data_IF_076835596482
#
_entry.id   IF_076835596482
#
_cell.length_a   1.000
_cell.length_b   1.000
_cell.length_c   1.000
_cell.angle_alpha   90.00
_cell.angle_beta   90.00
_cell.angle_gamma   90.00
#
_symmetry.space_group_name_H-M   'P 1'
#
loop_
_entity.id
_entity.type
_entity.pdbx_description
1 polymer ?
#
# COMPACT_ATOMS: atom_id res chain seq x y z
N UNK A 1 -8.91 -13.01 0.95
CA UNK A 1 -8.78 -12.47 2.00
C UNK A 1 -7.53 -12.64 2.79
N UNK A 2 -7.07 -12.05 3.59
CA UNK A 2 -6.12 -12.87 4.76
C UNK A 2 -6.54 -12.31 6.44
N UNK A 3 -6.96 -12.95 7.00
CA UNK A 3 -7.36 -12.62 8.47
C UNK A 3 -6.47 -13.63 9.79
N UNK A 4 -6.99 -12.63 10.32
CA UNK A 4 -6.01 -14.33 11.53
C UNK A 4 -7.25 -13.44 12.98
N UNK A 5 -7.00 -14.82 13.87
CA UNK A 5 -7.79 -14.52 15.05
C UNK A 5 -6.67 -15.14 16.15
N UNK A 6 -6.78 -14.53 17.29
CA UNK A 6 -5.96 -15.05 18.29
C UNK A 6 -6.40 -14.83 19.69
N UNK A 7 -5.83 -15.57 20.65
CA UNK A 7 -6.69 -15.50 21.93
C UNK A 7 -5.28 -15.51 23.05
N UNK A 8 -5.52 -14.18 24.08
CA UNK A 8 -4.25 -14.49 24.70
C UNK A 8 -4.96 -14.52 26.78
N UNK A 9 -3.65 -14.61 27.30
CA UNK A 9 -4.34 -14.72 28.96
C UNK A 9 -4.73 -13.39 29.51
N UNK A 10 -3.70 -12.20 28.74
CA UNK A 10 -3.87 -10.60 29.58
C UNK A 10 -4.23 -10.02 28.07
N UNK A 11 -4.95 -8.72 28.83
CA UNK A 11 -5.27 -7.59 27.87
C UNK A 11 -4.37 -6.81 27.08
N UNK A 12 -2.82 -6.97 27.82
CA UNK A 12 -1.49 -6.34 27.26
C UNK A 12 -0.93 -7.06 26.26
N UNK A 13 -0.91 -8.70 26.33
CA UNK A 13 -0.43 -9.67 25.31
C UNK A 13 -1.76 -9.51 23.91
N UNK A 14 -2.61 -9.27 24.18
CA UNK A 14 -3.89 -9.18 22.83
C UNK A 14 -3.55 -7.62 22.40
N UNK A 15 -3.40 -6.73 22.94
CA UNK A 15 -3.19 -5.57 22.89
C UNK A 15 -1.68 -5.51 22.11
N UNK A 16 -0.51 -5.51 22.40
CA UNK A 16 0.57 -5.94 21.63
C UNK A 16 0.86 -7.02 20.19
N UNK A 17 0.09 -7.86 20.26
CA UNK A 17 -0.71 -8.52 19.14
C UNK A 17 -1.46 -7.91 18.13
N UNK A 18 -2.53 -7.11 18.65
CA UNK A 18 -3.38 -6.00 17.83
C UNK A 18 -2.24 -5.24 16.86
N UNK A 19 -1.06 -4.40 17.63
CA UNK A 19 -0.31 -3.63 17.55
C UNK A 19 0.45 -4.04 16.46
N UNK A 20 1.39 -5.15 16.51
CA UNK A 20 1.96 -6.19 15.64
C UNK A 20 1.58 -6.64 14.48
N UNK A 21 0.62 -7.21 14.32
CA UNK A 21 -0.43 -7.07 12.90
C UNK A 21 -0.49 -5.70 12.19
N UNK A 22 -1.36 -4.83 12.81
CA UNK A 22 -1.28 -3.65 12.15
C UNK A 22 0.03 -3.07 11.30
N UNK A 23 1.33 -3.24 12.43
CA UNK A 23 2.73 -3.17 11.61
C UNK A 23 2.93 -3.81 10.56
N UNK A 24 2.26 -5.16 10.62
CA UNK A 24 2.78 -6.11 9.40
C UNK A 24 2.07 -5.94 8.35
N UNK A 25 0.93 -5.44 8.78
CA UNK A 25 -0.27 -4.43 7.39
C UNK A 25 0.75 -3.33 6.84
N UNK A 26 1.16 -2.57 7.74
CA UNK A 26 1.83 -1.25 7.01
C UNK A 26 3.36 -1.44 6.43
N UNK A 27 4.12 -2.79 7.12
CA UNK A 27 5.06 -2.68 5.99
C UNK A 27 5.06 -3.90 5.12
N UNK A 28 3.76 -4.57 4.69
CA UNK A 28 3.45 -5.08 3.63
C UNK A 28 3.38 -4.02 2.53
N UNK A 29 2.79 -3.12 2.79
CA UNK A 29 2.54 -1.64 2.02
C UNK A 29 3.37 -1.03 1.59
N UNK A 30 4.37 -0.52 2.48
CA UNK A 30 5.57 -0.30 2.02
C UNK A 30 7.01 -1.09 1.22
N UNK A 31 6.65 -2.09 1.85
CA UNK A 31 8.10 -3.06 1.00
C UNK A 31 7.80 -4.10 0.24
N UNK A 32 6.36 -4.16 -0.36
CA UNK A 32 5.63 -5.45 -0.93
C UNK A 32 4.82 -4.24 -2.19
N UNK A 33 4.13 -3.56 -1.71
CA UNK A 33 3.25 -2.85 -2.27
C UNK A 33 3.95 -1.11 -2.65
N UNK A 34 4.77 -0.77 -2.38
CA UNK A 34 4.98 0.72 -2.14
C UNK A 34 4.40 1.74 -1.99
N UNK A 35 3.62 1.15 -1.40
CA UNK A 35 1.98 2.47 -0.30
C UNK A 35 2.56 2.73 0.71
N UNK A 36 2.76 4.11 1.08
CA UNK A 36 2.99 5.07 2.39
C UNK A 36 1.29 4.58 2.87
N UNK A 37 1.44 4.51 4.02
CA UNK A 37 0.14 4.52 5.15
C UNK A 37 0.42 5.60 6.37
N UNK A 38 -1.25 6.25 6.64
CA UNK A 38 -1.13 6.24 7.98
C UNK A 38 -1.97 5.41 9.00
N UNK A 39 -1.24 5.53 10.25
CA UNK A 39 -1.86 4.40 11.45
C UNK A 39 -2.40 5.19 11.94
N UNK A 40 -3.46 4.70 12.35
CA UNK A 40 -4.39 4.77 13.43
C UNK A 40 -5.47 4.11 14.28
N UNK A 41 -6.11 5.16 15.49
CA UNK A 41 -7.39 3.61 15.72
C UNK A 41 -8.40 4.89 15.25
N UNK A 42 -9.20 4.01 14.95
CA UNK A 42 -10.96 4.44 14.57
C UNK A 42 -11.34 5.03 15.63
N UNK A 43 -12.65 5.89 14.77
CA UNK A 43 -13.34 6.49 16.00
C UNK A 43 -14.06 5.87 17.00
N UNK A 44 -15.15 5.32 18.11
CA UNK A 44 -15.91 4.69 18.54
C UNK A 44 -16.91 4.35 17.74
N UNK A 45 -17.69 5.22 16.41
CA UNK A 45 -18.70 5.23 15.80
C UNK A 45 -17.67 4.14 14.32
N UNK A 46 -16.98 4.60 14.24
CA UNK A 46 -15.88 3.63 12.95
C UNK A 46 -15.51 2.16 13.14
N UNK A 47 -15.22 2.39 14.57
CA UNK A 47 -14.70 0.92 15.22
C UNK A 47 -15.42 -0.23 14.37
N UNK A 48 -14.90 -1.76 14.82
CA UNK A 48 -15.50 -2.91 14.14
C UNK A 48 -16.59 -2.97 15.43
N UNK A 49 -17.96 -3.50 15.18
CA UNK A 49 -18.84 -3.89 15.74
C UNK A 49 -18.23 -5.37 17.05
N UNK A 50 -18.85 -4.45 18.20
CA UNK A 50 -17.80 -5.63 19.07
C UNK A 50 -16.87 -5.61 19.62
N UNK A 51 -15.90 -4.72 19.09
CA UNK A 51 -14.27 -4.25 19.49
C UNK A 51 -14.15 -3.28 20.66
N UNK A 52 -13.32 -3.29 21.42
CA UNK A 52 -12.77 -2.21 22.08
C UNK A 52 -11.95 -1.29 21.83
N UNK A 53 -11.20 -1.40 20.60
CA UNK A 53 -10.46 -1.14 19.76
C UNK A 53 -10.63 -1.23 18.35
N UNK A 54 -10.46 -0.23 17.47
CA UNK A 54 -10.28 -0.84 16.17
C UNK A 54 -9.00 -0.38 15.70
N UNK A 55 -7.55 -0.66 15.32
CA UNK A 55 -7.28 0.02 14.47
C UNK A 55 -7.18 -0.07 13.02
N UNK A 56 -6.54 1.06 12.50
CA UNK A 56 -6.37 1.07 11.17
C UNK A 56 -4.97 1.51 9.99
N UNK A 57 -4.73 0.94 8.93
CA UNK A 57 -3.92 1.67 8.05
C UNK A 57 -4.40 2.27 6.88
N UNK A 58 -4.19 3.31 6.60
CA UNK A 58 -5.19 4.31 5.84
C UNK A 58 -4.07 5.02 4.54
N UNK A 59 -4.13 4.43 3.09
CA UNK A 59 -3.59 4.68 2.33
C UNK A 59 -4.24 5.82 1.32
N UNK A 60 -3.84 6.73 0.44
CA UNK A 60 -4.16 7.93 -0.49
C UNK A 60 -4.12 7.61 -1.54
N UNK A 61 -5.40 7.56 -2.50
CA UNK A 61 -5.14 7.20 -3.91
C UNK A 61 -4.68 8.29 -4.56
N UNK A 62 -4.80 8.04 -6.21
CA UNK A 62 -4.31 9.45 -6.96
C UNK A 62 -5.29 10.35 -7.02
N UNK A 63 -6.81 10.11 -6.99
CA UNK A 63 -7.85 10.84 -6.99
C UNK A 63 -7.51 11.87 -5.31
N UNK A 64 -6.94 11.66 -4.28
CA UNK A 64 -6.80 12.09 -3.24
C UNK A 64 -7.83 11.87 -1.93
N UNK A 65 -8.82 10.66 -2.62
CA UNK A 65 -9.38 9.80 -1.69
C UNK A 65 -8.79 8.51 -0.88
N UNK A 66 -9.42 8.65 0.39
CA UNK A 66 -8.45 7.62 1.57
C UNK A 66 -9.01 6.01 1.09
N UNK A 67 -8.44 5.60 1.72
CA UNK A 67 -8.67 4.05 1.10
C UNK A 67 -8.35 2.89 2.41
N UNK A 68 -9.10 2.82 3.53
CA UNK A 68 -8.94 1.69 4.49
C UNK A 68 -7.93 0.30 3.77
N UNK A 69 -7.11 0.54 3.99
CA UNK A 69 -6.17 -0.89 3.67
C UNK A 69 -5.34 -2.10 4.16
N UNK A 70 -6.38 -1.86 5.53
CA UNK A 70 -6.10 -2.94 6.42
C UNK A 70 -6.84 -2.43 8.01
N UNK A 71 -7.18 -3.77 9.00
CA UNK A 71 -7.53 -3.36 10.16
C UNK A 71 -7.02 -4.57 10.93
N UNK A 72 -6.67 -4.21 12.45
CA UNK A 72 -6.86 -4.97 13.74
C UNK A 72 -7.49 -4.66 15.02
N UNK A 73 -7.54 -5.44 15.44
CA UNK A 73 -8.95 -5.26 16.51
C UNK A 73 -9.05 -5.94 17.64
N UNK A 74 -8.79 -4.78 18.47
CA UNK A 74 -8.90 -5.80 20.04
C UNK A 74 -10.43 -5.78 20.34
N UNK A 75 -10.81 -6.93 20.66
CA UNK A 75 -11.96 -7.32 21.42
C UNK A 75 -12.03 -6.94 22.80
N UNK A 76 -10.98 -7.13 23.64
CA UNK A 76 -11.18 -7.32 24.79
C UNK A 76 -11.63 -8.73 25.11
N UNK A 77 -12.42 -9.40 26.30
CA UNK A 77 -12.91 -10.73 26.80
C UNK A 77 -14.69 -10.75 26.52
N UNK A 78 -14.86 -9.56 25.63
CA UNK A 78 -16.75 -9.85 25.93
C UNK A 78 -17.12 -10.85 24.43
N UNK A 79 -16.78 -10.98 23.67
CA UNK A 79 -16.69 -12.48 23.22
C UNK A 79 -16.66 -13.91 23.74
N UNK A 80 -15.26 -13.66 24.35
CA UNK A 80 -15.43 -14.96 25.32
C UNK A 80 -16.46 -15.09 26.20
N UNK A 81 -16.78 -14.37 26.77
CA UNK A 81 -18.05 -14.73 27.96
C UNK A 81 -19.30 -14.47 27.01
N UNK A 82 -19.84 -14.13 25.46
CA UNK A 82 -20.91 -14.13 25.02
C UNK A 82 -21.07 -15.70 24.49
N UNK A 83 -19.60 -16.63 23.58
CA UNK A 83 -19.71 -17.68 23.62
C UNK A 83 -19.11 -18.67 24.50
N UNK A 84 -18.99 -18.66 25.46
CA UNK A 84 -18.54 -19.20 26.78
C UNK A 84 -17.24 -19.80 26.66
N UNK A 85 -16.52 -19.46 26.18
CA UNK A 85 -15.25 -19.27 25.76
C UNK A 85 -14.14 -19.57 26.69
N UNK A 86 -13.64 -20.57 27.11
CA UNK A 86 -12.81 -20.49 28.38
C UNK A 86 -11.22 -21.35 28.25
N UNK A 87 -10.52 -20.84 28.61
CA UNK A 87 -9.29 -21.54 28.87
C UNK A 87 -8.62 -21.41 30.62
N UNK A 88 -8.22 -22.56 30.79
CA UNK A 88 -7.61 -23.14 32.27
C UNK A 88 -6.37 -22.03 32.07
N UNK A 89 -5.84 -21.07 32.99
CA UNK A 89 -4.94 -20.28 33.49
C UNK A 89 -4.09 -20.84 34.02
N UNK A 90 -2.92 -19.84 34.25
CA UNK A 90 -1.09 -20.74 35.27
C UNK A 90 -1.61 -20.65 36.50
N UNK A 91 -2.95 -20.26 36.90
CA UNK A 91 -2.74 -20.45 38.62
C UNK A 91 -4.25 -21.80 38.77
N UNK A 92 -4.55 -22.80 37.43
CA UNK A 92 -5.44 -23.84 36.81
C UNK A 92 -6.86 -23.23 37.55
N UNK A 93 -7.59 -21.90 37.28
CA UNK A 93 -9.02 -21.42 37.74
C UNK A 93 -9.16 -21.19 35.82
N UNK A 94 -10.75 -21.47 35.26
CA UNK A 94 -11.06 -21.00 34.46
C UNK A 94 -11.04 -19.54 33.98
N UNK A 95 -10.70 -19.04 33.20
CA UNK A 95 -10.68 -17.84 32.99
C UNK A 95 -11.10 -17.62 31.59
N UNK A 96 -11.66 -16.18 31.21
CA UNK A 96 -12.20 -15.75 29.65
C UNK A 96 -10.75 -15.29 29.04
N UNK A 97 -10.47 -16.02 27.79
CA UNK A 97 -9.40 -15.49 26.93
C UNK A 97 -9.81 -13.68 26.62
N UNK A 98 -8.64 -12.73 26.29
CA UNK A 98 -8.51 -11.85 25.34
C UNK A 98 -8.72 -11.60 24.16
N UNK A 99 -9.39 -11.82 23.16
CA UNK A 99 -9.25 -11.85 21.66
C UNK A 99 -8.89 -10.78 21.01
N UNK A 100 -8.45 -10.80 19.79
CA UNK A 100 -7.81 -10.00 18.98
C UNK A 100 -8.50 -10.59 17.42
N UNK A 101 -7.95 -9.98 16.21
CA UNK A 101 -8.50 -10.46 15.14
C UNK A 101 -7.78 -9.19 14.22
N UNK A 102 -7.11 -9.45 12.53
CA UNK A 102 -7.19 -8.56 11.79
C UNK A 102 -7.55 -9.38 10.63
N UNK A 103 -7.39 -7.95 9.58
CA UNK A 103 -7.62 -8.36 8.19
C UNK A 103 -7.30 -7.75 6.69
N UNK A 104 -7.08 -7.87 5.91
CA UNK A 104 -6.75 -7.65 4.70
C UNK A 104 -7.06 -8.55 3.63
N UNK A 105 -8.11 -7.55 2.63
CA UNK A 105 -9.23 -8.02 1.64
C UNK A 105 -7.89 -7.63 0.30
N UNK A 106 -8.87 -8.43 -1.12
CA UNK A 106 -8.46 -8.21 -2.10
C UNK A 106 -8.42 -6.62 -2.94
N UNK A 107 -8.85 -5.59 -1.62
CA UNK A 107 -9.07 -4.26 -2.01
C UNK A 107 -7.86 -3.80 -2.50
N UNK A 108 -6.52 -4.45 -1.63
CA UNK A 108 -5.43 -4.01 -1.85
C UNK A 108 -4.66 -4.17 -3.56
N UNK A 109 -5.30 -4.88 -4.26
CA UNK A 109 -5.53 -5.36 -5.46
C UNK A 109 -5.59 -3.76 -6.31
N UNK A 110 -6.99 -3.11 -6.03
CA UNK A 110 -7.49 -2.13 -6.30
C UNK A 110 -6.63 -0.96 -6.06
N UNK A 111 -6.19 -0.78 -4.50
CA UNK A 111 -5.45 -0.05 -3.81
C UNK A 111 -4.06 0.05 -4.64
N UNK A 112 -3.23 -0.67 -5.11
CA UNK A 112 -2.38 -0.66 -5.97
C UNK A 112 -1.97 -0.14 -7.60
N UNK A 113 -3.68 -0.68 -8.45
CA UNK A 113 -4.11 0.01 -9.28
C UNK A 113 -4.11 1.53 -8.90
N UNK A 114 -4.77 2.07 -8.37
CA UNK A 114 -4.85 3.60 -7.59
C UNK A 114 -4.29 4.26 -7.58
N UNK A 115 -3.08 3.84 -7.20
CA UNK A 115 -1.71 4.26 -6.72
C UNK A 115 -0.87 4.53 -7.52
N UNK A 116 -0.44 3.17 -8.15
CA UNK A 116 0.64 3.68 -9.47
C UNK A 116 0.31 3.44 -10.68
N UNK A 117 -0.56 3.11 -11.26
CA UNK A 117 -1.04 3.05 -12.47
C UNK A 117 -1.17 4.14 -13.33
N UNK A 118 -1.24 4.43 -14.79
CA UNK A 118 -1.51 5.29 -15.47
C UNK A 118 -1.76 5.06 -16.49
N UNK A 119 -2.12 5.93 -17.66
CA UNK A 119 -3.24 6.02 -18.94
C UNK A 119 -2.19 4.56 -20.19
N UNK A 120 -1.23 4.39 -19.71
CA UNK A 120 -0.58 3.28 -20.59
C UNK A 120 -1.21 1.55 -19.95
N UNK A 121 -1.30 2.06 -18.72
CA UNK A 121 -1.70 0.38 -18.35
C UNK A 121 -1.16 0.48 -16.61
N UNK A 122 -1.04 -1.01 -15.81
CA UNK A 122 -0.49 -1.02 -14.79
C UNK A 122 0.70 -0.50 -14.58
N UNK A 123 1.58 -0.16 -13.37
CA UNK A 123 2.57 0.00 -12.83
C UNK A 123 3.04 -0.65 -11.84
N UNK A 124 3.37 -2.07 -11.71
CA UNK A 124 3.72 -2.82 -11.03
C UNK A 124 4.69 -2.35 -10.05
N UNK A 125 4.90 -2.36 -8.37
CA UNK A 125 6.05 -2.94 -7.48
C UNK A 125 6.17 -4.15 -7.77
N UNK A 126 8.14 -4.27 -8.00
CA UNK A 126 8.54 -5.04 -8.43
C UNK A 126 8.73 -6.55 -7.35
N UNK A 127 8.22 -6.53 -6.19
CA UNK A 127 7.76 -7.47 -5.35
C UNK A 127 6.86 -8.07 -5.29
N UNK A 128 5.48 -8.20 -6.53
CA UNK A 128 4.31 -8.27 -6.27
C UNK A 128 4.01 -8.31 -7.72
N UNK A 129 4.97 -7.97 -8.76
CA UNK A 129 4.74 -7.83 -10.15
C UNK A 129 4.93 -9.69 -10.41
N UNK A 130 3.84 -10.04 -11.26
CA UNK A 130 4.20 -11.49 -11.75
C UNK A 130 5.22 -12.30 -12.56
N UNK A 131 5.84 -11.02 -13.50
CA UNK A 131 6.46 -11.28 -14.28
C UNK A 131 7.81 -9.72 -14.07
N UNK A 132 8.70 -9.60 -13.39
CA UNK A 132 9.55 -8.21 -13.30
C UNK A 132 10.70 -7.65 -14.29
N UNK A 133 10.65 -8.95 -15.22
CA UNK A 133 11.30 -8.66 -16.39
C UNK A 133 11.23 -9.10 -17.42
N UNK A 134 10.72 -8.52 -18.93
CA UNK A 134 10.58 -9.58 -20.18
C UNK A 134 11.54 -9.14 -20.71
N UNK A 135 12.06 -9.83 -21.35
CA UNK A 135 13.37 -10.02 -22.62
C UNK A 135 12.41 -10.07 -23.82
N UNK A 136 12.68 -9.08 -24.58
CA UNK A 136 12.04 -8.68 -25.94
C UNK A 136 13.61 -8.79 -26.98
N UNK A 137 13.67 -9.87 -27.90
CA UNK A 137 14.56 -9.73 -29.17
C UNK A 137 13.85 -9.13 -30.60
N UNK A 138 15.18 -8.14 -30.39
CA UNK A 138 15.07 -6.92 -31.37
C UNK A 138 15.24 -7.83 -32.62
N UNK A 139 15.03 -7.46 -33.54
CA UNK A 139 14.72 -8.42 -35.15
C UNK A 139 15.19 -9.83 -34.86
N UNK A 140 14.27 -10.62 -34.44
CA UNK A 140 14.29 -11.35 -33.67
C UNK A 140 14.82 -12.76 -34.86
N UNK A 141 14.62 -12.31 -36.33
CA UNK A 141 14.95 -12.84 -37.65
C UNK A 141 16.02 -13.05 -37.79
N UNK A 142 17.18 -12.15 -37.31
CA UNK A 142 18.36 -12.15 -37.18
C UNK A 142 19.49 -13.22 -36.75
N UNK A 143 20.64 -13.66 -36.85
CA UNK A 143 21.39 -14.95 -36.45
C UNK A 143 21.58 -14.74 -35.53
N UNK A 144 21.06 -15.54 -34.25
CA UNK A 144 21.55 -15.70 -32.95
C UNK A 144 20.77 -14.33 -31.51
N UNK A 145 20.01 -14.03 -32.79
CA UNK A 145 19.31 -13.05 -31.89
C UNK A 145 18.21 -13.89 -30.33
N UNK A 146 17.41 -14.80 -31.22
CA UNK A 146 16.70 -15.61 -30.22
C UNK A 146 18.14 -16.49 -29.44
N UNK A 147 18.59 -16.58 -29.73
CA UNK A 147 19.48 -17.45 -28.24
C UNK A 147 20.34 -16.52 -27.54
N UNK A 148 20.64 -15.55 -27.77
CA UNK A 148 21.11 -14.50 -26.87
C UNK A 148 19.75 -14.10 -26.07
N UNK A 149 19.34 -14.21 -26.44
CA UNK A 149 17.68 -13.27 -25.67
C UNK A 149 16.92 -14.43 -24.70
N UNK A 150 17.40 -15.63 -25.01
CA UNK A 150 17.12 -16.71 -24.39
C UNK A 150 17.97 -16.99 -23.33
N UNK A 151 19.20 -16.71 -23.88
CA UNK A 151 20.53 -17.03 -23.07
C UNK A 151 20.43 -15.78 -21.50
N UNK A 152 19.66 -14.80 -21.95
CA UNK A 152 19.52 -13.63 -21.32
C UNK A 152 18.52 -13.97 -20.08
N UNK A 153 17.42 -14.55 -20.45
CA UNK A 153 16.05 -15.03 -19.63
C UNK A 153 16.52 -16.07 -18.81
N UNK A 154 17.82 -16.88 -19.05
CA UNK A 154 17.67 -18.25 -18.64
C UNK A 154 18.78 -17.57 -17.08
N UNK A 155 19.69 -16.74 -17.74
CA UNK A 155 20.78 -15.72 -16.11
C UNK A 155 19.73 -15.61 -15.75
N UNK A 156 18.79 -14.73 -15.83
CA UNK A 156 17.80 -13.63 -15.13
C UNK A 156 17.13 -14.63 -14.13
N UNK A 157 16.69 -15.90 -14.60
CA UNK A 157 15.89 -16.44 -14.12
C UNK A 157 16.76 -17.18 -12.99
N UNK A 158 18.16 -17.57 -13.14
CA UNK A 158 18.80 -18.46 -12.63
C UNK A 158 19.19 -17.49 -11.21
N UNK A 159 19.16 -16.27 -11.45
CA UNK A 159 19.74 -14.66 -10.47
C UNK A 159 18.59 -15.04 -9.50
N UNK A 160 17.20 -15.68 -9.65
CA UNK A 160 16.09 -15.67 -8.54
C UNK A 160 14.89 -14.64 -9.13
N UNK A 161 14.95 -14.01 -10.35
CA UNK A 161 14.02 -13.27 -10.82
C UNK A 161 12.78 -13.52 -12.04
N UNK A 162 11.85 -12.95 -11.72
CA UNK A 162 10.48 -13.83 -12.36
C UNK A 162 10.59 -13.20 -13.99
N UNK A 163 11.19 -13.73 -14.91
CA UNK A 163 11.57 -13.36 -16.23
C UNK A 163 10.63 -13.88 -17.09
N UNK A 164 10.06 -13.40 -18.39
CA UNK A 164 9.48 -13.82 -19.34
C UNK A 164 10.09 -13.63 -20.59
N UNK A 165 10.02 -14.12 -21.87
CA UNK A 165 10.91 -13.95 -23.04
C UNK A 165 9.29 -13.88 -23.94
N UNK A 166 9.70 -12.70 -24.99
CA UNK A 166 8.17 -13.02 -25.72
C UNK A 166 9.29 -12.92 -27.18
N UNK A 167 9.11 -13.90 -27.63
CA UNK A 167 9.55 -14.22 -28.98
C UNK A 167 8.52 -14.44 -30.33
N UNK A 168 6.98 -14.15 -30.00
CA UNK A 168 5.89 -14.17 -30.83
C UNK A 168 6.62 -13.08 -31.98
N UNK A 169 5.50 -13.33 -33.31
CA UNK A 169 6.29 -13.04 -34.15
C UNK A 169 5.24 -11.49 -34.46
N UNK A 170 4.94 -11.27 -33.11
CA UNK A 170 4.56 -9.03 -33.40
C UNK A 170 5.54 -8.42 -33.57
N UNK A 171 5.34 -7.01 -33.75
CA UNK A 171 6.43 -5.88 -33.73
C UNK A 171 6.51 -5.35 -32.64
N UNK A 172 7.91 -5.24 -32.32
CA UNK A 172 8.26 -4.72 -31.14
C UNK A 172 7.62 -3.71 -30.39
N UNK A 173 6.87 -2.46 -31.45
CA UNK A 173 6.46 -1.84 -30.86
C UNK A 173 4.83 -2.03 -30.22
N UNK A 174 4.20 -3.39 -30.64
CA UNK A 174 3.55 -3.92 -29.89
C UNK A 174 3.60 -4.88 -28.92
N UNK A 175 4.54 -5.51 -28.50
CA UNK A 175 5.37 -6.53 -27.36
C UNK A 175 6.00 -5.13 -26.06
N UNK A 176 5.96 -3.74 -26.48
CA UNK A 176 6.87 -2.60 -25.73
C UNK A 176 5.14 -2.43 -25.33
N UNK A 177 3.97 -2.17 -26.19
CA UNK A 177 2.26 -1.62 -25.62
C UNK A 177 1.61 -2.33 -24.45
N UNK A 178 1.78 -3.92 -25.00
CA UNK A 178 2.12 -5.04 -24.18
C UNK A 178 2.31 -5.43 -22.44
N UNK A 179 3.23 -4.83 -22.47
CA UNK A 179 3.88 -5.15 -21.50
C UNK A 179 3.72 -4.12 -21.10
N UNK A 180 3.83 -2.50 -20.65
CA UNK A 180 3.63 -1.99 -19.98
C UNK A 180 2.13 -1.36 -20.07
N UNK A 181 1.14 -2.07 -20.83
CA UNK A 181 -0.08 -2.14 -20.57
C UNK A 181 -0.28 -3.31 -19.30
N UNK A 182 0.75 -4.34 -19.24
CA UNK A 182 0.56 -5.19 -18.17
C UNK A 182 0.99 -4.87 -17.12
N UNK A 183 1.83 -3.86 -16.55
CA UNK A 183 3.09 -3.13 -15.78
C UNK A 183 4.09 -4.06 -15.31
N UNK A 184 4.67 -4.77 -16.59
CA UNK A 184 5.75 -5.32 -15.94
C UNK A 184 7.22 -4.47 -15.78
N UNK A 185 7.79 -4.23 -14.99
CA UNK A 185 8.56 -3.33 -14.11
C UNK A 185 9.80 -3.34 -14.88
N UNK A 186 10.37 -4.03 -15.77
CA UNK A 186 11.57 -3.90 -16.87
C UNK A 186 11.33 -4.66 -17.74
N UNK A 187 11.79 -3.76 -18.82
CA UNK A 187 12.03 -4.16 -20.24
C UNK A 187 13.25 -4.58 -20.73
N UNK A 188 13.30 -5.52 -20.89
CA UNK A 188 15.39 -6.12 -21.52
C UNK A 188 15.02 -6.40 -23.06
N UNK A 189 15.56 -5.27 -23.57
CA UNK A 189 15.72 -5.06 -25.43
C UNK A 189 17.03 -6.30 -25.74
N UNK A 190 17.58 -6.64 -26.73
CA UNK A 190 18.58 -7.23 -27.13
C UNK A 190 18.72 -7.48 -28.86
N UNK A 191 19.54 -7.23 -29.43
CA UNK A 191 19.42 -7.02 -30.72
C UNK A 191 20.59 -7.31 -31.84
N UNK A 192 21.30 -7.16 -32.87
CA UNK A 192 22.45 -7.47 -33.21
C UNK A 192 23.36 -6.19 -32.93
N UNK A 193 23.12 -4.71 -32.66
CA UNK A 193 24.29 -4.35 -32.78
C UNK A 193 24.13 -4.30 -31.11
N UNK A 194 23.23 -4.64 -30.00
CA UNK A 194 23.38 -4.47 -29.00
C UNK A 194 24.58 -6.03 -28.35
N UNK A 195 24.40 -7.22 -29.59
CA UNK A 195 25.28 -7.81 -29.02
C UNK A 195 26.75 -7.55 -29.71
N UNK A 196 26.62 -7.28 -30.34
CA UNK A 196 28.31 -6.48 -31.33
C UNK A 196 29.17 -5.92 -29.94
N UNK A 197 28.11 -5.59 -29.28
CA UNK A 197 28.91 -4.30 -27.98
C UNK A 197 28.59 -5.28 -26.81
N UNK A 198 27.97 -6.38 -26.35
CA UNK A 198 28.14 -6.67 -25.58
C UNK A 198 27.38 -6.31 -24.13
N UNK A 199 26.23 -5.37 -24.61
CA UNK A 199 25.21 -5.17 -23.59
C UNK A 199 23.90 -5.16 -24.28
N UNK A 200 22.83 -4.60 -23.44
CA UNK A 200 21.32 -4.76 -23.57
C UNK A 200 20.47 -3.68 -23.41
N UNK A 201 19.66 -3.18 -23.83
CA UNK A 201 19.09 -1.65 -23.54
C UNK A 201 17.71 -1.82 -22.24
N UNK A 202 17.59 -1.68 -21.13
CA UNK A 202 16.81 -1.66 -20.30
C UNK A 202 15.72 -0.82 -19.84
N UNK A 203 14.80 -0.57 -20.45
CA UNK A 203 13.37 0.29 -20.65
C UNK A 203 12.40 0.04 -18.92
N UNK A 204 12.69 1.00 -17.92
CA UNK A 204 11.89 1.12 -17.25
C UNK A 204 10.50 1.55 -17.22
N UNK A 205 9.56 0.95 -16.63
CA UNK A 205 8.05 0.99 -16.75
C UNK A 205 7.20 2.28 -15.82
N UNK A 206 8.23 2.64 -15.01
CA UNK A 206 7.58 3.40 -13.57
C UNK A 206 8.16 4.92 -14.33
N UNK A 207 9.28 5.28 -14.96
CA UNK A 207 10.11 6.52 -15.86
C UNK A 207 9.78 6.44 -17.55
N UNK A 208 10.10 5.40 -17.79
CA UNK A 208 9.73 5.69 -18.95
C UNK A 208 11.68 5.45 -20.02
N UNK A 209 12.39 5.50 -18.78
CA UNK A 209 14.10 5.62 -18.98
C UNK A 209 14.25 4.54 -19.73
N UNK A 210 15.30 4.54 -20.62
CA UNK A 210 15.95 4.16 -20.95
C UNK A 210 17.48 3.85 -21.11
N UNK A 211 18.06 2.76 -20.58
CA UNK A 211 19.49 2.50 -20.33
C UNK A 211 20.01 1.60 -20.79
N UNK A 212 21.70 1.60 -21.51
CA UNK A 212 22.31 0.57 -21.74
C UNK A 212 22.95 0.19 -21.10
N UNK A 213 23.05 -1.29 -20.68
CA UNK A 213 24.03 -1.89 -19.52
C UNK A 213 24.66 -3.13 -20.39
N UNK A 214 25.76 -3.29 -19.57
CA UNK A 214 26.88 -4.27 -20.01
C UNK A 214 26.58 -5.83 -19.84
N UNK A 215 26.60 -6.39 -20.42
CA UNK A 215 26.23 -7.94 -20.22
C UNK A 215 26.39 -8.75 -19.33
N UNK A 216 28.06 -8.26 -18.99
CA UNK A 216 28.86 -8.43 -17.55
C UNK A 216 28.39 -7.83 -16.36
N UNK A 217 27.94 -8.63 -15.20
CA UNK A 217 27.11 -7.89 -14.59
C UNK A 217 25.82 -7.55 -14.46
N UNK A 218 24.86 -8.02 -15.57
CA UNK A 218 23.64 -7.68 -15.82
C UNK A 218 22.62 -7.90 -15.02
N UNK A 219 22.72 -9.02 -14.14
CA UNK A 219 21.93 -9.73 -12.74
C UNK A 219 21.54 -8.27 -11.96
N UNK A 220 23.32 -8.28 -11.43
CA UNK A 220 23.22 -6.86 -10.10
C UNK A 220 22.81 -5.81 -10.68
N UNK A 221 22.88 -5.47 -11.99
CA UNK A 221 22.31 -4.39 -12.37
C UNK A 221 20.65 -4.31 -12.39
N UNK A 222 19.69 -5.83 -13.05
CA UNK A 222 18.65 -5.51 -12.35
C UNK A 222 17.90 -5.56 -11.62
N UNK A 223 18.64 -6.07 -10.83
CA UNK A 223 18.09 -6.23 -9.31
C UNK A 223 18.16 -4.64 -8.80
N UNK A 224 19.18 -3.84 -8.63
CA UNK A 224 19.52 -2.33 -8.81
C UNK A 224 18.09 -1.54 -9.49
N UNK A 225 18.08 -1.76 -10.47
CA UNK A 225 17.24 -1.32 -11.22
C UNK A 225 15.40 -1.68 -10.63
N UNK A 226 15.26 -2.54 -9.85
CA UNK A 226 13.92 -3.37 -9.78
C UNK A 226 14.02 -2.46 -7.98
N UNK A 227 14.92 -2.37 -7.57
CA UNK A 227 15.11 -1.54 -6.68
C UNK A 227 14.84 -0.51 -6.72
N UNK A 228 15.18 0.15 -7.60
CA UNK A 228 14.74 2.11 -8.02
C UNK A 228 13.68 2.42 -8.56
N UNK A 229 12.99 1.12 -9.09
CA UNK A 229 11.20 0.95 -9.60
C UNK A 229 10.62 1.02 -8.30
N UNK A 230 10.95 0.21 -7.20
CA UNK A 230 10.82 0.30 -5.99
C UNK A 230 10.50 1.59 -5.46
N UNK A 231 11.99 2.10 -5.17
CA UNK A 231 11.90 3.17 -4.37
C UNK A 231 11.18 4.63 -4.74
N UNK A 232 11.08 4.61 -6.30
CA UNK A 232 10.58 5.72 -7.14
C UNK A 232 9.25 5.66 -6.92
N UNK A 233 8.62 4.34 -7.37
CA UNK A 233 6.96 4.55 -6.88
C UNK A 233 6.52 4.73 -5.05
N UNK A 234 7.31 4.34 -4.34
CA UNK A 234 7.16 4.43 -3.25
C UNK A 234 7.22 6.14 -2.76
N UNK A 235 8.02 6.98 -3.30
CA UNK A 235 8.75 8.26 -3.38
C UNK A 235 7.38 9.50 -3.45
N UNK A 236 6.46 8.55 -5.08
CA UNK A 236 5.68 9.13 -5.62
C UNK A 236 4.69 9.20 -4.62
N UNK A 237 4.45 8.54 -3.86
CA UNK A 237 3.44 7.80 -3.37
C UNK A 237 3.14 8.73 -2.13
N UNK A 238 4.15 8.78 -1.63
CA UNK A 238 5.05 9.19 -0.22
C UNK A 238 4.20 10.95 -0.39
N UNK A 239 5.00 11.22 -1.83
CA UNK A 239 4.83 12.59 -1.97
C UNK A 239 3.17 13.45 -2.49
N UNK A 240 2.25 12.34 -3.12
CA UNK A 240 1.22 12.42 -2.87
C UNK A 240 0.75 12.24 -2.04
N UNK A 241 0.79 11.87 -0.89
CA UNK A 241 0.24 11.58 0.69
C UNK A 241 0.59 13.00 1.14
N UNK A 242 1.90 13.64 1.01
CA UNK A 242 2.41 14.68 1.95
C UNK A 242 1.66 16.05 1.62
N UNK A 243 1.58 16.39 -0.32
CA UNK A 243 1.53 17.08 -0.61
C UNK A 243 -0.22 17.27 -0.46
N UNK A 244 -1.00 16.32 -0.54
CA UNK A 244 -2.09 15.80 0.30
C UNK A 244 -3.33 16.18 1.23
N UNK A 245 -2.01 16.09 2.15
CA UNK A 245 -2.31 16.10 3.88
C UNK A 245 -2.45 17.50 4.61
N UNK A 246 -3.54 17.99 4.87
CA UNK A 246 -3.25 19.40 5.32
C UNK A 246 -3.54 19.62 6.96
N UNK A 247 -3.35 20.52 7.34
CA UNK A 247 -3.48 21.09 8.68
C UNK A 247 -4.69 22.11 8.71
N UNK A 248 -5.56 21.64 8.96
CA UNK A 248 -6.93 22.81 9.09
C UNK A 248 -7.46 22.74 10.71
N UNK A 249 -8.59 24.13 10.45
CA UNK A 249 -8.88 24.47 11.96
C UNK A 249 -10.33 24.90 12.00
N UNK A 250 -10.83 24.89 10.76
CA UNK A 250 -12.34 25.29 10.08
C UNK A 250 -12.82 24.09 9.49
N UNK A 251 -13.80 23.83 9.92
CA UNK A 251 -15.16 22.54 9.00
C UNK A 251 -14.91 23.37 7.32
N UNK A 252 -15.03 24.37 7.18
CA UNK A 252 -15.30 24.96 5.79
C UNK A 252 -14.35 25.20 5.37
N UNK A 253 -13.30 24.78 5.57
CA UNK A 253 -11.91 24.67 4.84
C UNK A 253 -11.91 23.21 4.35
N UNK A 254 -12.06 22.40 5.55
CA UNK A 254 -12.43 20.50 5.41
C UNK A 254 -13.29 20.89 3.94
N UNK A 255 -13.98 21.56 4.24
CA UNK A 255 -15.57 21.11 3.20
C UNK A 255 -14.71 21.66 2.00
N UNK A 256 -14.16 22.63 1.37
CA UNK A 256 -13.67 23.28 0.69
C UNK A 256 -12.55 22.52 -0.17
N UNK A 257 -11.71 21.87 0.91
CA UNK A 257 -10.93 20.66 0.58
C UNK A 257 -11.66 19.36 0.09
N UNK A 258 -12.74 18.56 0.47
CA UNK A 258 -13.24 17.80 -0.33
C UNK A 258 -13.96 18.01 -1.43
N UNK A 259 -14.87 18.95 -1.31
CA UNK A 259 -15.59 20.01 -2.44
C UNK A 259 -14.36 19.81 -3.69
N UNK A 260 -13.15 20.12 -3.22
CA UNK A 260 -12.40 20.63 -4.19
C UNK A 260 -11.31 19.51 -5.00
N UNK A 261 -9.94 19.53 -4.48
CA UNK A 261 -8.88 18.59 -4.75
C UNK A 261 -9.05 17.47 -3.88
N UNK A 262 -10.03 17.06 -3.38
CA UNK A 262 -9.91 15.58 -1.99
C UNK A 262 -8.41 15.95 -1.31
N UNK A 263 -8.13 14.98 -0.57
CA UNK A 263 -7.24 15.06 0.57
C UNK A 263 -7.56 15.16 1.89
N UNK A 264 -6.54 14.84 3.24
CA UNK A 264 -6.83 14.52 4.62
C UNK A 264 -6.92 15.67 4.79
N UNK A 265 -7.97 16.28 5.84
CA UNK A 265 -7.75 17.15 7.00
C UNK A 265 -7.38 16.65 8.01
N UNK A 266 -5.63 17.00 8.66
CA UNK A 266 -5.42 16.40 9.85
C UNK A 266 -5.89 17.53 10.71
N UNK A 267 -6.77 17.64 11.97
CA UNK A 267 -7.11 18.32 12.98
C UNK A 267 -7.33 18.29 14.18
N UNK A 268 -7.80 19.27 14.92
CA UNK A 268 -8.23 18.90 16.46
C UNK A 268 -10.01 18.45 16.61
N UNK A 269 -10.24 17.53 17.13
CA UNK A 269 -11.06 17.29 17.71
C UNK A 269 -11.68 17.10 18.89
N UNK A 270 -12.73 16.96 19.21
CA UNK A 270 -13.26 17.15 21.01
C UNK A 270 -13.74 15.83 21.31
N UNK A 271 -13.75 14.36 20.46
CA UNK A 271 -14.00 13.52 20.73
C UNK A 271 -15.55 13.02 20.77
N UNK A 272 -16.37 14.04 20.60
CA UNK A 272 -17.80 14.34 20.27
C UNK A 272 -18.15 13.26 19.07
N UNK A 273 -19.52 12.74 19.54
CA UNK A 273 -19.85 11.54 18.11
C UNK A 273 -20.94 12.36 17.06
N UNK A 274 -21.53 14.02 17.56
CA UNK A 274 -21.99 15.02 17.73
C UNK A 274 -21.28 15.66 16.63
N UNK A 275 -20.34 15.95 16.15
CA UNK A 275 -19.02 16.23 16.06
C UNK A 275 -19.01 15.95 14.79
N UNK A 276 -18.37 14.59 14.77
CA UNK A 276 -18.40 13.62 13.64
C UNK A 276 -19.44 13.58 13.05
N UNK A 277 -21.28 13.67 13.12
CA UNK A 277 -21.46 13.50 12.58
C UNK A 277 -22.33 14.80 11.88
N UNK A 278 -21.40 15.79 12.45
CA UNK A 278 -21.88 17.18 11.49
C UNK A 278 -20.45 17.25 10.67
N UNK A 279 -19.29 16.55 10.81
CA UNK A 279 -18.01 16.71 10.00
C UNK A 279 -18.91 16.26 8.22
N UNK A 280 -19.80 15.06 8.90
CA UNK A 280 -20.24 14.08 7.80
C UNK A 280 -21.32 14.71 7.47
N UNK A 281 -22.04 15.46 7.50
CA UNK A 281 -23.30 16.12 6.97
C UNK A 281 -22.98 17.57 6.38
N UNK A 282 -21.92 18.25 7.17
CA UNK A 282 -21.90 19.47 6.11
C UNK A 282 -20.18 19.84 5.69
N UNK A 283 -19.67 18.67 6.08
CA UNK A 283 -18.22 18.87 5.35
C UNK A 283 -18.03 17.95 3.79
N UNK A 284 -19.03 16.64 4.11
CA UNK A 284 -18.79 15.55 3.25
C UNK A 284 -17.76 14.34 3.45
N UNK A 285 -17.36 14.89 4.73
CA UNK A 285 -16.11 13.92 4.84
C UNK A 285 -16.47 12.80 6.12
N UNK A 286 -15.42 12.04 6.10
CA UNK A 286 -15.67 10.85 7.16
C UNK A 286 -14.27 11.08 8.22
N UNK A 287 -14.48 10.26 9.26
CA UNK A 287 -12.87 10.28 10.33
C UNK A 287 -12.35 9.16 9.57
N UNK A 288 -11.27 9.33 9.46
CA UNK A 288 -9.97 8.24 8.70
C UNK A 288 -9.79 7.48 9.75
N UNK A 289 -9.08 8.07 10.94
CA UNK A 289 -8.12 7.81 11.79
C UNK A 289 -8.16 8.93 12.60
N UNK A 290 -7.69 8.16 14.08
CA UNK A 290 -6.98 9.22 15.22
C UNK A 290 -5.30 8.50 14.92
N UNK A 291 -4.65 9.84 14.59
CA UNK A 291 -3.00 9.12 14.49
C UNK A 291 -2.80 8.17 15.65
N UNK A 292 -1.13 7.63 15.77
CA UNK A 292 -1.15 6.66 17.18
C UNK A 292 -0.28 8.26 17.27
N UNK A 293 0.18 8.66 16.92
CA UNK A 293 1.45 9.96 17.45
C UNK A 293 0.76 11.19 17.62
N UNK A 294 0.28 11.44 18.83
CA UNK A 294 -0.72 12.42 18.90
C UNK A 294 0.11 13.59 19.09
N UNK A 295 -0.04 15.27 18.41
CA UNK A 295 0.59 16.27 18.86
C UNK A 295 0.00 16.87 20.03
N UNK A 296 -0.44 16.22 20.74
CA UNK A 296 -1.39 17.10 21.87
C UNK A 296 -2.85 17.44 21.97
N UNK A 297 -2.88 17.61 23.37
CA UNK A 297 -4.67 18.37 23.19
C UNK A 297 -4.78 19.90 23.15
N UNK A 298 -3.54 20.68 22.88
CA UNK A 298 -4.09 22.09 22.69
C UNK A 298 -4.31 22.56 21.41
N UNK A 299 -5.26 23.09 21.34
CA UNK A 299 -6.62 23.77 20.39
C UNK A 299 -7.91 23.33 20.35
N UNK A 300 -8.31 23.95 19.66
CA UNK A 300 -10.18 24.23 19.81
C UNK A 300 -10.59 22.49 18.90
N UNK A 301 -11.70 22.16 18.60
CA UNK A 301 -12.04 20.97 18.19
C UNK A 301 -12.89 21.70 16.98
N UNK A 302 -12.45 21.42 15.27
CA UNK A 302 -12.83 21.80 14.23
C UNK A 302 -14.03 22.39 13.85
N UNK A 303 -14.77 21.36 14.32
CA UNK A 303 -16.29 21.31 14.50
C UNK A 303 -17.27 22.46 15.42
N UNK A 304 -16.72 22.47 16.50
CA UNK A 304 -17.09 22.95 17.85
C UNK A 304 -17.03 24.34 18.35
N UNK A 305 -15.43 24.23 18.29
CA UNK A 305 -14.48 25.48 18.90
C UNK A 305 -14.43 24.84 20.32
N UNK A 306 -15.09 23.97 20.71
CA UNK A 306 -14.62 23.56 22.28
C UNK A 306 -13.62 23.31 22.35
N UNK A 307 -12.52 23.16 23.56
CA UNK A 307 -11.51 22.47 23.42
C UNK A 307 -11.33 20.94 23.12
N UNK A 308 -10.13 20.56 22.66
CA UNK A 308 -9.88 19.45 21.57
C UNK A 308 -9.40 18.18 22.97
N UNK A 309 -9.31 16.92 22.40
CA UNK A 309 -8.96 15.99 22.98
C UNK A 309 -7.62 15.36 22.50
N UNK A 310 -8.06 15.35 21.16
CA UNK A 310 -7.33 13.90 20.07
C UNK A 310 -7.28 15.12 18.69
N UNK A 311 -5.97 14.64 18.19
CA UNK A 311 -5.91 14.82 16.43
C UNK A 311 -6.74 13.51 15.68
N UNK A 312 -7.42 13.53 14.44
CA UNK A 312 -7.93 13.56 13.59
C UNK A 312 -7.64 13.85 12.23
N UNK A 313 -7.83 12.61 11.46
CA UNK A 313 -8.05 13.08 10.18
C UNK A 313 -9.24 12.60 9.17
N UNK A 314 -9.39 13.47 8.36
CA UNK A 314 -11.12 13.04 7.98
C UNK A 314 -10.46 13.62 6.19
N UNK A 315 -11.26 12.78 5.33
CA UNK A 315 -11.21 12.60 3.93
C UNK A 315 -12.58 12.00 3.55
N UNK A 316 -12.27 12.21 2.22
CA UNK A 316 -13.64 11.42 1.20
C UNK A 316 -12.80 9.84 1.30
N UNK A 317 -13.37 9.10 1.11
CA UNK A 317 -12.68 7.38 1.48
C UNK A 317 -13.91 7.03 0.00
N UNK A 318 -13.46 6.11 -0.38
CA UNK A 318 -14.21 4.37 -1.33
C UNK A 318 -14.69 4.00 -0.04
#
# INVERSE_FOLDING_TARGET
WQEGHTIHETAEEAMAETEQQLNCYADVCKNALAMPVVKGRKTDKEKFAGAEATYTIEAMMKDHKSLQSGTSHFFGDKFSHAYDVTFTGRDNTLQYPFQTSWGSSTRLIGAVIMTHSDNHGLVLPPVIAPTQVVVIPIAQHKPGVLDAAAALKDRLTAAGLRVAMDDSDQSAGWKFAQYEMKGVPLRVEIGPKDMEKEQCCIARRDTGEKTFVPLAGLEEAVKGLLQDVHDNLYAMAEKNLEDNTFDMTDWQEVKAMAEGKGGLARTKWCGSLECELAMKEKAGVSSRCMPLVQSGTAGKCVMCGKPATTDIYWGVAY
#
